data_IF_309825003085
#
_entry.id   IF_309825003085
#
_cell.length_a   1.000
_cell.length_b   1.000
_cell.length_c   1.000
_cell.angle_alpha   90.00
_cell.angle_beta   90.00
_cell.angle_gamma   90.00
#
_symmetry.space_group_name_H-M   'P 1'
#
loop_
_entity.id
_entity.type
_entity.pdbx_description
1 polymer ?
#
# COMPACT_ATOMS: atom_id res chain seq x y z
N UNK A 1 41.59 -34.57 27.79
CA UNK A 1 42.67 -34.29 27.24
C UNK A 1 42.78 -32.65 26.50
N UNK A 2 43.90 -31.87 27.07
CA UNK A 2 44.48 -30.83 26.74
C UNK A 2 45.34 -30.68 25.69
N UNK A 3 45.30 -30.03 24.37
CA UNK A 3 46.56 -29.63 23.44
C UNK A 3 46.23 -28.28 23.77
N UNK A 4 47.45 -27.56 23.74
CA UNK A 4 47.82 -25.96 23.60
C UNK A 4 48.40 -26.17 22.71
N UNK A 5 48.59 -24.82 21.95
CA UNK A 5 49.67 -23.84 21.56
C UNK A 5 49.55 -22.16 21.00
N UNK A 6 49.72 -21.65 21.68
CA UNK A 6 50.26 -20.06 21.35
C UNK A 6 51.84 -19.63 20.78
N UNK A 7 52.37 -19.15 19.96
CA UNK A 7 53.49 -18.01 20.83
C UNK A 7 53.79 -17.53 19.40
N UNK A 8 53.34 -16.20 19.32
CA UNK A 8 54.50 -15.04 18.87
C UNK A 8 55.27 -14.60 17.56
N UNK A 9 54.60 -13.63 16.38
CA UNK A 9 55.47 -12.52 16.03
C UNK A 9 56.84 -12.12 16.53
N UNK A 10 57.48 -11.72 15.06
CA UNK A 10 58.08 -10.75 15.14
C UNK A 10 57.69 -9.96 13.86
N UNK A 11 57.91 -8.35 13.25
CA UNK A 11 57.64 -7.71 12.39
C UNK A 11 59.22 -8.02 11.64
N UNK A 12 59.03 -7.38 9.93
CA UNK A 12 59.35 -6.03 9.27
C UNK A 12 58.54 -6.14 7.57
N UNK A 13 58.35 -5.48 6.80
CA UNK A 13 58.12 -3.85 6.98
C UNK A 13 58.01 -3.09 5.87
N UNK A 14 57.20 -2.16 5.32
CA UNK A 14 57.31 -1.57 4.02
C UNK A 14 57.44 -1.73 2.64
N UNK A 15 57.17 -1.66 1.88
CA UNK A 15 56.00 -0.51 1.03
C UNK A 15 55.14 -0.48 0.43
N UNK A 16 53.87 0.39 0.52
CA UNK A 16 52.42 0.40 0.25
C UNK A 16 52.33 0.28 -1.89
N UNK A 17 51.14 -0.36 -1.68
CA UNK A 17 50.38 0.15 -3.13
C UNK A 17 48.68 0.04 -1.93
N UNK A 18 48.05 1.23 -1.75
CA UNK A 18 46.95 0.79 -0.95
C UNK A 18 45.59 1.16 -1.88
N UNK A 19 45.32 -0.40 -2.22
CA UNK A 19 43.74 -0.25 -2.82
C UNK A 19 42.96 -0.80 -1.59
N UNK A 20 42.27 0.04 -0.85
CA UNK A 20 41.57 0.02 0.48
C UNK A 20 40.51 -1.04 -0.08
N UNK A 21 40.31 -2.16 0.49
CA UNK A 21 38.62 -2.85 0.32
C UNK A 21 38.08 -1.93 1.36
N UNK A 22 36.66 -1.72 1.36
CA UNK A 22 35.99 -1.19 2.36
C UNK A 22 35.03 -2.11 2.35
N UNK A 23 35.48 -3.18 3.59
CA UNK A 23 34.06 -4.02 4.42
C UNK A 23 34.08 -3.02 5.49
N UNK A 24 33.01 -2.62 5.57
CA UNK A 24 32.26 -1.90 7.04
C UNK A 24 32.08 -0.44 6.75
N UNK A 25 30.86 0.14 6.81
CA UNK A 25 30.39 1.19 6.48
C UNK A 25 29.16 1.71 5.57
N UNK A 26 28.09 1.94 5.89
CA UNK A 26 26.91 1.71 5.50
C UNK A 26 26.69 2.37 4.50
N UNK A 27 25.97 1.66 3.02
CA UNK A 27 25.68 1.99 2.04
C UNK A 27 25.00 2.85 1.76
N UNK A 28 25.03 4.32 2.44
CA UNK A 28 24.39 5.80 1.96
C UNK A 28 24.85 5.93 0.45
N UNK A 29 24.60 5.17 -0.77
CA UNK A 29 24.03 6.50 -2.26
C UNK A 29 23.59 7.83 -1.65
N UNK A 30 24.23 8.40 -2.39
CA UNK A 30 23.22 9.91 -1.83
C UNK A 30 21.89 10.06 -2.82
N UNK A 31 20.88 10.15 -1.73
CA UNK A 31 19.58 10.33 -2.19
C UNK A 31 19.69 10.90 -3.88
N UNK A 32 18.60 10.52 -4.48
CA UNK A 32 18.32 10.95 -5.99
C UNK A 32 18.45 12.20 -6.11
N UNK A 33 19.32 12.89 -6.89
CA UNK A 33 18.84 14.28 -7.18
C UNK A 33 18.24 14.62 -8.37
N UNK A 34 16.61 14.85 -8.00
CA UNK A 34 15.70 14.83 -9.08
C UNK A 34 15.22 16.24 -9.37
N UNK A 35 15.35 16.74 -10.55
CA UNK A 35 15.12 17.85 -11.43
C UNK A 35 13.83 17.88 -11.52
N UNK A 36 13.21 19.32 -11.16
CA UNK A 36 11.92 19.65 -10.45
C UNK A 36 11.14 19.24 -11.36
N UNK A 37 9.62 19.10 -10.83
CA UNK A 37 8.75 19.10 -12.00
C UNK A 37 8.17 20.36 -12.12
N UNK A 38 7.65 20.43 -13.37
CA UNK A 38 7.02 21.73 -13.69
C UNK A 38 5.62 22.67 -12.97
N UNK A 39 5.58 23.86 -13.10
CA UNK A 39 5.11 24.41 -12.25
C UNK A 39 3.52 24.26 -13.49
N UNK A 40 2.59 23.08 -12.35
CA UNK A 40 1.31 23.06 -13.20
C UNK A 40 0.10 23.86 -12.84
N UNK A 41 -0.87 23.96 -13.44
CA UNK A 41 -2.06 24.41 -13.17
C UNK A 41 -2.64 23.40 -12.21
N UNK A 42 -4.03 24.29 -10.65
CA UNK A 42 -4.61 23.71 -10.53
C UNK A 42 -5.32 22.64 -11.02
N UNK A 43 -6.09 21.64 -10.47
CA UNK A 43 -6.37 20.82 -11.28
C UNK A 43 -8.04 21.11 -11.32
N UNK A 44 -8.77 21.09 -12.89
CA UNK A 44 -9.81 21.28 -12.97
C UNK A 44 -10.87 20.70 -11.55
N UNK A 45 -12.24 21.21 -11.92
CA UNK A 45 -13.09 20.79 -10.58
C UNK A 45 -13.40 19.36 -11.23
N UNK A 46 -13.79 18.87 -12.25
CA UNK A 46 -14.09 17.69 -12.59
C UNK A 46 -12.97 16.30 -12.06
N UNK A 47 -11.77 16.78 -12.00
CA UNK A 47 -10.65 16.16 -11.82
C UNK A 47 -11.06 15.92 -10.09
N UNK A 48 -11.60 17.25 -9.50
CA UNK A 48 -11.64 17.21 -8.01
C UNK A 48 -13.08 16.72 -7.45
N UNK A 49 -14.05 16.52 -8.48
CA UNK A 49 -15.23 15.63 -8.26
C UNK A 49 -14.86 14.19 -7.31
N UNK A 50 -13.46 13.43 -8.30
CA UNK A 50 -12.93 12.61 -8.57
C UNK A 50 -11.97 12.13 -7.45
N UNK A 51 -11.02 13.54 -6.81
CA UNK A 51 -10.18 13.34 -6.21
C UNK A 51 -9.99 14.90 -5.38
N UNK A 52 -11.45 14.45 -4.11
CA UNK A 52 -10.98 16.16 -3.74
C UNK A 52 -10.47 16.48 -2.33
N UNK A 53 -9.99 17.66 -2.57
CA UNK A 53 -8.95 18.39 -1.96
C UNK A 53 -9.20 17.86 -0.30
N UNK A 54 -8.11 18.16 0.85
CA UNK A 54 -8.20 18.09 1.81
C UNK A 54 -9.44 18.99 2.25
N UNK A 55 -10.59 18.59 3.06
CA UNK A 55 -10.88 19.52 4.06
C UNK A 55 -10.73 18.79 5.89
N UNK A 56 -9.89 19.76 5.73
CA UNK A 56 -8.88 19.15 7.52
C UNK A 56 -10.87 19.27 8.43
N UNK A 57 -11.01 18.00 9.05
CA UNK A 57 -12.13 18.11 10.76
C UNK A 57 -11.24 17.87 11.71
N UNK A 58 -12.22 17.86 12.44
CA UNK A 58 -11.60 17.80 14.10
C UNK A 58 -12.32 16.58 14.68
N UNK A 59 -11.80 15.39 14.77
CA UNK A 59 -12.38 14.56 15.66
C UNK A 59 -11.88 14.10 17.12
N UNK A 60 -12.96 13.93 17.82
CA UNK A 60 -12.27 13.69 19.31
C UNK A 60 -12.86 12.27 19.85
N UNK A 61 -11.96 11.85 20.80
CA UNK A 61 -12.06 9.99 20.91
C UNK A 61 -12.27 10.22 22.35
N UNK A 62 -12.88 10.31 23.56
CA UNK A 62 -12.63 9.58 24.80
C UNK A 62 -13.04 7.95 25.55
N UNK A 63 -11.71 7.67 25.74
CA UNK A 63 -12.20 6.55 26.22
C UNK A 63 -12.79 6.36 27.61
N UNK A 64 -13.61 5.05 28.13
CA UNK A 64 -14.27 4.77 28.96
C UNK A 64 -13.34 5.29 30.24
N UNK A 65 -13.31 5.59 31.20
CA UNK A 65 -12.55 6.52 32.20
C UNK A 65 -10.96 6.91 31.53
N UNK A 66 -11.08 7.58 30.24
CA UNK A 66 -9.68 7.77 30.01
C UNK A 66 -8.59 7.00 29.86
N UNK A 67 -8.89 5.66 30.08
CA UNK A 67 -7.71 4.47 30.05
C UNK A 67 -7.23 4.23 28.55
N UNK A 68 -5.97 4.23 28.27
CA UNK A 68 -5.12 4.51 27.28
C UNK A 68 -5.02 3.08 26.27
N UNK A 69 -4.64 3.64 24.79
CA UNK A 69 -5.07 2.35 24.14
C UNK A 69 -3.82 2.05 23.80
N UNK A 70 -3.47 0.32 24.22
CA UNK A 70 -1.52 0.08 24.39
C UNK A 70 -1.58 -1.14 23.86
N UNK A 71 -2.78 -2.00 22.90
CA UNK A 71 -2.13 -2.49 22.21
C UNK A 71 -3.33 -2.70 21.14
N UNK A 72 -2.92 -3.85 19.86
CA UNK A 72 -3.69 -4.32 18.85
C UNK A 72 -4.70 -4.93 19.10
N UNK A 73 -4.77 -5.27 20.30
CA UNK A 73 -6.14 -6.70 20.25
C UNK A 73 -7.04 -6.23 20.96
N UNK A 74 -7.04 -5.58 22.31
CA UNK A 74 -8.07 -5.12 23.39
C UNK A 74 -8.68 -4.07 22.87
N UNK A 75 -10.07 -4.17 22.47
CA UNK A 75 -10.49 -3.52 21.93
C UNK A 75 -11.24 -2.10 23.66
N UNK A 76 -10.68 -0.86 23.59
CA UNK A 76 -11.28 -0.51 24.67
C UNK A 76 -12.98 0.72 24.21
N UNK A 77 -13.59 0.46 24.95
CA UNK A 77 -14.89 1.62 24.62
C UNK A 77 -14.70 3.06 24.94
N UNK A 78 -15.44 3.36 24.00
CA UNK A 78 -15.12 5.14 23.67
C UNK A 78 -16.43 5.61 22.92
N UNK A 79 -15.98 6.79 23.36
CA UNK A 79 -17.29 8.10 22.66
C UNK A 79 -16.74 8.95 21.37
N UNK A 80 -17.04 8.99 20.45
CA UNK A 80 -16.80 8.91 18.72
C UNK A 80 -17.18 10.62 18.52
N UNK A 81 -16.49 11.66 18.30
CA UNK A 81 -17.34 12.69 18.05
C UNK A 81 -16.42 13.75 16.75
N UNK A 82 -16.85 14.18 15.76
CA UNK A 82 -16.55 14.76 14.37
C UNK A 82 -16.66 15.99 14.27
N UNK A 83 -16.09 17.10 14.17
CA UNK A 83 -16.91 18.70 13.94
C UNK A 83 -15.92 19.14 12.73
N UNK A 84 -16.67 19.39 11.75
CA UNK A 84 -16.24 20.35 10.66
C UNK A 84 -16.34 22.17 10.58
N UNK A 85 -15.41 22.44 10.15
CA UNK A 85 -15.23 24.30 10.54
C UNK A 85 -16.34 24.11 9.36
N UNK A 86 -16.63 24.34 8.42
CA UNK A 86 -18.02 24.45 7.22
C UNK A 86 -19.50 23.64 7.24
N UNK A 87 -19.82 22.75 8.29
CA UNK A 87 -20.37 22.10 8.08
C UNK A 87 -21.35 21.77 9.22
N UNK A 88 -22.66 21.44 9.25
CA UNK A 88 -23.71 20.83 10.30
C UNK A 88 -24.30 20.09 9.24
N UNK A 89 -24.35 18.78 9.67
CA UNK A 89 -24.42 18.46 11.36
C UNK A 89 -22.70 17.72 11.35
N UNK A 90 -22.52 17.97 12.87
CA UNK A 90 -21.21 17.36 13.86
C UNK A 90 -22.04 16.16 14.15
N UNK A 91 -21.12 14.85 14.02
CA UNK A 91 -20.98 13.90 14.70
C UNK A 91 -21.03 13.70 16.00
N UNK A 92 -22.07 13.87 16.85
CA UNK A 92 -22.21 14.07 18.32
C UNK A 92 -21.99 12.37 18.96
N UNK A 93 -20.62 12.26 20.03
CA UNK A 93 -20.89 11.10 20.98
C UNK A 93 -21.70 9.94 20.59
N UNK A 94 -20.88 8.99 19.53
CA UNK A 94 -21.23 7.86 18.98
C UNK A 94 -20.58 7.16 19.94
N UNK A 95 -21.22 5.95 20.51
CA UNK A 95 -20.15 4.76 21.51
C UNK A 95 -19.75 4.18 19.91
N UNK A 96 -18.18 3.68 20.45
CA UNK A 96 -17.71 3.01 19.48
C UNK A 96 -16.71 2.33 20.39
N UNK A 97 -15.75 1.33 19.94
CA UNK A 97 -14.50 0.96 20.78
C UNK A 97 -13.25 1.17 19.29
N UNK A 98 -12.19 1.03 20.27
CA UNK A 98 -10.98 1.84 19.95
C UNK A 98 -9.73 0.95 20.34
N UNK A 99 -9.06 0.05 19.05
CA UNK A 99 -7.49 -0.20 19.19
C UNK A 99 -6.41 0.29 18.41
N UNK A 100 -5.57 -0.42 18.69
CA UNK A 100 -4.09 0.12 18.44
C UNK A 100 -4.44 -0.86 16.31
N UNK A 101 -3.33 -0.53 15.80
CA UNK A 101 -3.63 -1.32 14.86
C UNK A 101 -1.75 -0.81 14.05
N UNK A 102 -1.58 -1.67 12.54
CA UNK A 102 -0.28 -1.81 12.20
C UNK A 102 0.56 -2.62 12.20
N UNK A 103 1.71 -3.14 11.88
CA UNK A 103 2.73 -3.74 12.38
C UNK A 103 3.87 -2.49 12.37
N UNK A 104 5.08 -2.17 11.48
CA UNK A 104 5.84 -1.21 11.91
C UNK A 104 5.20 0.14 12.51
N UNK A 105 3.69 0.56 11.87
CA UNK A 105 3.61 1.72 11.85
C UNK A 105 2.97 1.78 13.48
N UNK A 106 2.77 0.75 14.57
CA UNK A 106 2.82 0.51 15.53
C UNK A 106 3.41 1.15 16.68
N UNK A 107 4.81 0.56 16.16
CA UNK A 107 6.23 0.68 17.17
C UNK A 107 6.65 2.36 17.12
N UNK A 108 6.35 3.14 16.15
CA UNK A 108 5.77 4.67 16.06
C UNK A 108 5.19 5.51 16.76
N UNK A 109 6.45 6.78 17.47
CA UNK A 109 5.92 7.41 18.29
C UNK A 109 4.11 7.81 18.53
N UNK A 110 4.01 7.98 17.02
CA UNK A 110 2.63 8.26 16.33
C UNK A 110 1.90 7.23 16.00
N UNK A 111 0.80 6.77 17.38
CA UNK A 111 0.48 5.26 16.57
C UNK A 111 -0.85 5.78 15.37
N UNK A 112 -1.02 4.54 14.96
CA UNK A 112 -2.73 4.41 14.17
C UNK A 112 -3.81 3.60 14.82
N UNK A 113 -4.89 3.85 14.46
CA UNK A 113 -5.75 3.28 15.35
C UNK A 113 -6.96 2.57 14.56
N UNK A 114 -7.44 1.45 15.15
CA UNK A 114 -8.72 1.30 14.34
C UNK A 114 -10.05 0.96 15.46
N UNK A 115 -11.10 2.08 14.83
CA UNK A 115 -12.86 2.36 15.33
C UNK A 115 -13.36 0.95 15.23
N UNK A 116 -13.96 0.92 15.66
CA UNK A 116 -15.67 -0.23 15.59
C UNK A 116 -16.84 0.61 16.68
N UNK A 117 -17.91 0.69 15.35
CA UNK A 117 -18.76 1.03 15.76
C UNK A 117 -20.07 -0.05 15.83
N UNK A 118 -21.23 -0.36 16.86
CA UNK A 118 -21.80 -1.57 17.23
C UNK A 118 -22.90 -1.17 15.63
N UNK A 119 -22.96 0.28 14.77
CA UNK A 119 -23.70 0.07 13.67
C UNK A 119 -23.03 0.89 12.80
N UNK A 120 -23.44 0.67 11.67
CA UNK A 120 -22.70 1.46 10.44
C UNK A 120 -23.15 3.03 10.54
N UNK A 121 -21.82 3.68 10.29
CA UNK A 121 -21.77 5.31 11.01
C UNK A 121 -21.27 5.50 9.62
N UNK A 122 -21.95 6.85 8.79
CA UNK A 122 -21.10 7.37 7.59
C UNK A 122 -20.63 8.75 8.58
N UNK A 123 -19.29 8.87 8.04
CA UNK A 123 -18.23 9.76 8.62
C UNK A 123 -17.57 10.73 7.26
N UNK A 124 -18.15 11.80 7.42
CA UNK A 124 -17.31 12.84 6.68
C UNK A 124 -17.64 12.81 5.35
N UNK A 125 -19.44 12.34 5.42
CA UNK A 125 -20.09 12.06 3.97
C UNK A 125 -19.50 11.32 3.55
N UNK A 126 -18.44 9.79 3.84
CA UNK A 126 -17.98 8.87 3.54
C UNK A 126 -18.87 7.72 4.22
N UNK A 127 -19.16 6.65 2.62
CA UNK A 127 -20.17 5.72 3.11
C UNK A 127 -20.12 4.86 4.38
N UNK A 128 -20.98 4.36 4.51
CA UNK A 128 -21.53 4.09 6.01
C UNK A 128 -20.61 2.94 6.03
N UNK A 129 -19.93 2.63 7.40
CA UNK A 129 -18.80 1.45 7.48
C UNK A 129 -19.02 1.04 9.04
N UNK A 130 -19.42 -0.05 9.95
CA UNK A 130 -18.54 -0.36 11.07
C UNK A 130 -17.16 -0.28 11.76
N UNK A 131 -16.17 -0.29 11.17
CA UNK A 131 -14.85 -0.29 10.98
C UNK A 131 -14.18 0.92 10.24
N UNK A 132 -13.27 1.48 10.94
CA UNK A 132 -12.57 2.97 10.51
C UNK A 132 -11.37 2.78 10.87
N UNK A 133 -10.30 3.28 10.02
CA UNK A 133 -8.74 3.06 10.17
C UNK A 133 -8.67 4.60 10.53
N UNK A 134 -7.70 5.11 11.27
CA UNK A 134 -6.99 6.22 11.58
C UNK A 134 -5.89 5.91 11.14
N UNK A 135 -5.40 6.40 9.56
CA UNK A 135 -3.50 6.15 9.54
C UNK A 135 -3.14 7.35 10.38
N UNK A 136 -1.95 7.40 10.98
CA UNK A 136 -0.92 8.52 11.22
C UNK A 136 -0.01 9.02 10.29
N UNK A 137 0.20 8.40 9.11
CA UNK A 137 0.90 8.61 8.22
C UNK A 137 2.21 9.27 8.77
N UNK A 138 2.51 8.68 9.89
CA UNK A 138 4.26 9.61 10.77
C UNK A 138 5.36 9.53 9.92
N UNK A 139 5.37 8.40 9.39
CA UNK A 139 6.85 8.35 8.06
C UNK A 139 6.70 9.05 6.96
N UNK A 140 5.64 9.27 6.51
CA UNK A 140 5.31 9.80 5.21
C UNK A 140 4.84 11.50 5.87
N UNK A 141 5.82 12.22 6.08
CA UNK A 141 6.00 13.40 6.17
C UNK A 141 5.29 14.78 5.09
N UNK A 142 4.82 14.02 3.83
CA UNK A 142 4.31 14.97 3.08
C UNK A 142 2.87 14.30 3.88
N UNK A 143 2.53 13.49 4.53
CA UNK A 143 1.24 13.33 4.51
C UNK A 143 -0.04 12.79 3.56
N UNK A 144 0.72 12.72 1.83
CA UNK A 144 -0.23 12.92 1.34
C UNK A 144 -0.27 11.22 0.32
N UNK A 145 0.71 10.65 0.13
CA UNK A 145 1.05 9.73 -0.31
C UNK A 145 0.16 8.70 -0.46
N UNK A 146 -0.51 8.07 0.81
CA UNK A 146 -2.38 7.48 0.45
C UNK A 146 -3.40 7.78 -0.38
N UNK A 147 -3.50 9.24 0.01
CA UNK A 147 -4.34 10.00 -0.58
C UNK A 147 -4.43 10.28 -1.99
N UNK A 148 -3.01 10.71 -2.41
CA UNK A 148 -2.76 10.26 -3.46
C UNK A 148 -2.92 8.65 -4.44
N UNK A 149 -2.61 7.71 -3.90
CA UNK A 149 -2.66 6.47 -4.53
C UNK A 149 -4.10 6.25 -4.72
N UNK A 150 -5.13 6.34 -3.40
CA UNK A 150 -6.34 6.58 -3.85
C UNK A 150 -7.19 7.46 -4.51
N UNK A 151 -6.68 8.66 -4.64
CA UNK A 151 -7.05 9.33 -6.14
C UNK A 151 -6.74 8.47 -7.46
N UNK A 152 -5.67 8.27 -7.51
CA UNK A 152 -5.11 7.69 -8.36
C UNK A 152 -6.00 6.43 -9.22
N UNK A 153 -6.20 5.74 -8.14
CA UNK A 153 -7.10 4.50 -8.43
C UNK A 153 -8.61 4.49 -8.55
N UNK A 154 -8.95 5.61 -8.04
CA UNK A 154 -10.32 6.27 -8.34
C UNK A 154 -10.81 7.11 -10.38
N UNK A 155 -9.33 7.61 -9.97
CA UNK A 155 -9.34 8.26 -11.67
C UNK A 155 -9.23 7.19 -12.24
N UNK A 156 -8.72 5.51 -12.31
CA UNK A 156 -8.51 4.42 -12.98
C UNK A 156 -9.80 3.44 -12.82
N UNK A 157 -10.64 4.12 -12.10
CA UNK A 157 -11.95 3.59 -11.58
C UNK A 157 -11.96 1.91 -11.34
N UNK A 158 -10.81 1.24 -10.14
CA UNK A 158 -10.68 0.88 -9.40
C UNK A 158 -12.03 0.39 -8.49
N UNK A 159 -12.71 0.25 -8.42
CA UNK A 159 -13.69 -0.57 -7.56
C UNK A 159 -13.44 -0.88 -5.73
N UNK A 160 -14.02 -0.06 -5.06
CA UNK A 160 -14.43 -0.14 -3.69
C UNK A 160 -13.04 0.45 -3.23
N UNK A 161 -12.18 1.83 -3.98
CA UNK A 161 -11.14 2.41 -3.54
C UNK A 161 -11.28 3.11 -2.55
N UNK A 162 -10.41 2.98 -1.12
CA UNK A 162 -10.81 3.56 0.07
C UNK A 162 -11.35 4.78 -0.12
N UNK A 163 -12.32 5.15 0.70
CA UNK A 163 -12.66 6.57 1.06
C UNK A 163 -11.23 6.84 2.02
N UNK A 164 -11.35 8.26 1.69
CA UNK A 164 -10.72 8.83 2.89
C UNK A 164 -10.91 10.42 3.24
N UNK A 165 -10.58 11.07 4.43
CA UNK A 165 -10.66 12.24 5.17
C UNK A 165 -9.32 12.88 5.70
N UNK A 166 -8.94 13.66 5.49
CA UNK A 166 -7.84 14.38 6.47
C UNK A 166 -8.26 15.11 7.93
N UNK A 167 -7.99 14.33 9.35
CA UNK A 167 -8.71 14.76 10.47
C UNK A 167 -7.40 14.89 11.68
N UNK A 168 -8.20 16.30 12.18
CA UNK A 168 -7.39 16.82 13.10
C UNK A 168 -7.72 15.60 14.36
N UNK A 169 -6.77 14.50 15.08
CA UNK A 169 -7.26 14.01 16.66
C UNK A 169 -7.02 14.46 17.18
N UNK A 170 -7.52 14.49 18.54
CA UNK A 170 -7.72 14.36 20.19
C UNK A 170 -8.10 13.25 20.76
N UNK A 171 -7.23 12.50 21.61
CA UNK A 171 -7.71 11.40 22.33
C UNK A 171 -7.47 11.36 23.75
N UNK A 172 -8.76 11.50 24.60
CA UNK A 172 -8.64 11.90 25.73
C UNK A 172 -8.19 13.06 26.39
N UNK A 173 -8.76 14.22 25.61
CA UNK A 173 -8.11 15.59 25.57
C UNK A 173 -6.72 15.44 24.74
N UNK A 174 -5.90 14.44 24.83
CA UNK A 174 -4.51 14.89 24.37
C UNK A 174 -4.44 15.04 22.48
N UNK A 175 -3.82 16.09 22.00
CA UNK A 175 -3.70 16.37 20.92
C UNK A 175 -2.74 15.57 19.86
N UNK A 176 -3.31 14.54 19.25
CA UNK A 176 -2.12 13.79 18.70
C UNK A 176 -2.03 14.29 17.02
N UNK A 177 -2.00 15.16 16.36
CA UNK A 177 -1.58 16.00 15.15
C UNK A 177 -3.03 15.53 14.39
N UNK A 178 -2.16 15.57 13.04
CA UNK A 178 -3.24 15.49 11.55
C UNK A 178 -3.05 13.36 11.54
N UNK A 179 -4.60 12.81 11.02
CA UNK A 179 -4.60 11.59 10.60
C UNK A 179 -5.21 11.79 8.85
N UNK A 180 -5.08 10.72 8.85
CA UNK A 180 -5.97 10.35 7.42
C UNK A 180 -7.17 9.16 8.23
N UNK A 181 -8.50 9.08 8.48
CA UNK A 181 -9.49 8.71 8.53
C UNK A 181 -10.04 7.89 7.37
N UNK A 182 -10.21 6.37 7.51
CA UNK A 182 -10.77 6.11 5.64
C UNK A 182 -11.59 4.15 6.19
N UNK A 183 -12.12 3.71 5.18
CA UNK A 183 -12.82 2.60 5.47
C UNK A 183 -12.43 1.33 5.04
N UNK A 184 -10.75 1.35 4.66
CA UNK A 184 -10.05 -0.14 3.96
C UNK A 184 -10.73 -0.59 2.88
N UNK A 185 -11.21 -1.99 2.79
CA UNK A 185 -11.40 -2.85 2.23
C UNK A 185 -13.22 -3.03 2.66
N UNK A 186 -13.86 -2.61 3.91
CA UNK A 186 -14.86 -3.29 5.03
C UNK A 186 -15.99 -2.91 3.96
N UNK A 187 -15.97 -2.12 2.80
CA UNK A 187 -17.20 -2.24 1.77
C UNK A 187 -17.22 -3.31 0.83
N UNK A 188 -16.33 -4.01 0.34
CA UNK A 188 -15.86 -5.28 -0.11
C UNK A 188 -16.23 -6.52 0.61
N UNK A 189 -15.50 -6.21 1.60
CA UNK A 189 -15.90 -7.04 2.98
C UNK A 189 -17.28 -7.50 3.27
N UNK A 190 -17.89 -6.22 3.39
CA UNK A 190 -19.36 -6.48 3.86
C UNK A 190 -20.04 -6.96 2.28
N UNK A 191 -19.88 -6.17 1.34
CA UNK A 191 -20.63 -6.82 0.04
C UNK A 191 -20.84 -8.80 -0.11
N UNK A 192 -18.84 -9.20 -0.03
CA UNK A 192 -18.73 -10.80 0.45
C UNK A 192 -19.66 -11.35 1.49
N UNK A 193 -19.39 -10.72 2.60
CA UNK A 193 -20.24 -11.90 3.49
C UNK A 193 -21.73 -12.06 3.38
N UNK A 194 -22.41 -10.53 2.69
CA UNK A 194 -24.09 -10.80 2.28
C UNK A 194 -24.02 -11.95 1.33
N UNK A 195 -23.45 -12.48 0.41
CA UNK A 195 -23.24 -13.38 -0.25
C UNK A 195 -24.05 -14.59 0.61
N UNK A 196 -23.72 -14.55 1.98
CA UNK A 196 -24.06 -16.34 2.48
C UNK A 196 -23.10 -17.50 2.97
N UNK A 197 -23.45 -17.70 3.52
CA UNK A 197 -22.26 -18.54 3.88
C UNK A 197 -22.67 -20.00 3.66
N UNK A 198 -23.00 -20.24 2.35
CA UNK A 198 -23.67 -21.95 2.30
C UNK A 198 -22.76 -22.16 1.93
N UNK A 199 -21.44 -22.02 1.29
CA UNK A 199 -20.42 -22.25 0.69
C UNK A 199 -19.36 -23.08 1.86
N UNK A 200 -19.54 -22.83 2.71
CA UNK A 200 -18.47 -23.68 4.23
C UNK A 200 -19.08 -24.81 4.10
N UNK A 201 -20.10 -25.12 3.59
CA UNK A 201 -20.71 -27.11 4.11
C UNK A 201 -20.50 -27.12 2.54
N UNK A 202 -20.39 -26.93 1.88
CA UNK A 202 -20.53 -27.35 -0.22
C UNK A 202 -19.20 -28.46 -0.65
N UNK A 203 -19.47 -29.73 0.05
CA UNK A 203 -18.68 -30.51 -0.76
C UNK A 203 -18.68 -30.59 -2.27
N UNK A 204 -17.68 -29.96 -2.64
CA UNK A 204 -17.65 -30.07 -4.27
C UNK A 204 -17.45 -30.84 -4.95
N UNK A 205 -18.39 -31.69 -5.48
CA UNK A 205 -18.30 -32.94 -6.78
C UNK A 205 -18.77 -32.09 -7.96
N UNK A 206 -18.65 -30.59 -8.28
CA UNK A 206 -19.46 -29.47 -9.06
C UNK A 206 -18.11 -29.03 -10.15
N UNK A 207 -18.41 -28.98 -11.20
CA UNK A 207 -16.89 -28.59 -12.10
C UNK A 207 -16.96 -26.80 -12.26
N UNK A 208 -17.16 -26.57 -11.55
CA UNK A 208 -17.46 -24.94 -11.52
C UNK A 208 -17.11 -24.26 -10.10
N UNK A 209 -16.03 -23.63 -9.63
CA UNK A 209 -15.62 -22.44 -8.53
C UNK A 209 -16.38 -21.55 -8.37
N UNK A 210 -17.25 -21.15 -7.37
CA UNK A 210 -17.97 -19.98 -7.16
C UNK A 210 -18.49 -19.64 -5.91
N UNK A 211 -17.05 -20.16 -4.81
CA UNK A 211 -17.17 -19.43 -3.64
C UNK A 211 -16.46 -18.27 -3.58
N UNK A 212 -17.56 -16.97 -2.71
CA UNK A 212 -16.88 -15.36 -3.03
C UNK A 212 -16.03 -15.54 -1.75
N UNK A 213 -14.92 -14.53 -1.83
CA UNK A 213 -14.12 -14.28 -1.14
C UNK A 213 -13.55 -13.07 -1.01
N UNK A 214 -12.80 -12.21 -0.12
CA UNK A 214 -12.00 -11.63 -0.05
C UNK A 214 -10.67 -12.28 0.78
N UNK A 215 -9.97 -11.83 -0.27
CA UNK A 215 -8.21 -12.61 0.33
C UNK A 215 -7.44 -11.19 -0.07
N UNK A 216 -6.30 -10.71 1.00
CA UNK A 216 -5.23 -10.12 0.45
C UNK A 216 -3.45 -11.17 0.55
N UNK A 217 -2.61 -10.68 -0.31
CA UNK A 217 -1.55 -11.21 -0.28
C UNK A 217 -0.72 -10.56 0.76
N UNK A 218 -0.64 -11.84 1.31
CA UNK A 218 0.10 -11.49 3.08
C UNK A 218 1.26 -12.34 3.05
N UNK A 219 2.52 -11.84 3.09
CA UNK A 219 3.64 -12.73 3.31
C UNK A 219 4.13 -13.25 5.09
N UNK A 220 3.24 -12.36 5.81
CA UNK A 220 3.01 -12.06 7.25
C UNK A 220 2.49 -13.93 7.79
N UNK A 221 1.64 -14.02 6.81
CA UNK A 221 0.36 -15.15 7.30
C UNK A 221 0.03 -14.99 8.50
N UNK A 222 -0.44 -13.94 9.19
CA UNK A 222 -0.94 -13.62 11.23
C UNK A 222 -2.18 -13.47 10.76
N UNK A 223 -2.80 -14.05 10.09
CA UNK A 223 -4.46 -13.45 9.88
C UNK A 223 -5.22 -15.42 10.97
N UNK A 224 -6.36 -14.97 11.16
CA UNK A 224 -6.99 -16.38 11.64
C UNK A 224 -6.80 -17.38 10.49
N UNK A 225 -7.31 -16.89 9.23
CA UNK A 225 -7.36 -18.12 7.80
C UNK A 225 -6.10 -17.58 7.13
N UNK A 226 -5.29 -18.27 6.76
CA UNK A 226 -3.71 -18.15 6.18
C UNK A 226 -3.63 -19.69 4.76
N UNK A 227 -3.15 -19.21 3.77
CA UNK A 227 -2.57 -20.20 2.89
C UNK A 227 -1.71 -19.80 1.99
N UNK A 228 -0.69 -20.77 1.48
CA UNK A 228 0.85 -20.08 0.72
C UNK A 228 0.08 -21.42 -0.49
N UNK A 229 0.16 -20.77 -1.59
CA UNK A 229 0.03 -21.26 -2.59
C UNK A 229 1.33 -22.04 -3.45
N UNK A 230 1.16 -22.96 -4.34
CA UNK A 230 2.62 -23.92 -5.25
C UNK A 230 3.50 -22.72 -5.47
N UNK A 231 2.94 -21.70 -6.11
CA UNK A 231 4.30 -21.03 -6.21
C UNK A 231 4.87 -19.74 -4.80
N UNK A 232 4.13 -19.98 -3.97
CA UNK A 232 5.32 -19.75 -3.21
C UNK A 232 4.39 -18.69 -2.52
N UNK A 233 3.21 -17.79 -2.85
CA UNK A 233 2.36 -16.85 -2.57
C UNK A 233 1.46 -16.87 -1.33
N UNK A 234 2.12 -16.37 -0.17
CA UNK A 234 1.08 -16.06 1.36
C UNK A 234 0.02 -15.12 0.93
N UNK A 235 -1.09 -15.98 1.38
CA UNK A 235 -2.25 -15.45 1.54
C UNK A 235 -3.41 -15.24 2.79
N UNK A 236 -3.97 -14.16 3.50
CA UNK A 236 -4.88 -14.38 4.08
C UNK A 236 -6.36 -13.83 3.76
N UNK A 237 -7.13 -14.50 3.95
CA UNK A 237 -8.45 -14.09 4.04
C UNK A 237 -8.71 -13.06 5.28
N UNK A 238 -9.42 -11.60 4.14
CA UNK A 238 -10.09 -10.60 5.14
C UNK A 238 -11.71 -10.37 5.50
N UNK A 239 -12.33 -11.56 4.42
CA UNK A 239 -13.49 -11.65 4.71
C UNK A 239 -13.73 -13.16 5.39
N UNK A 240 -14.39 -13.16 6.32
CA UNK A 240 -15.67 -14.07 7.02
C UNK A 240 -15.10 -16.01 6.38
N UNK A 241 -14.32 -16.38 7.45
CA UNK A 241 -13.85 -17.97 6.16
C UNK A 241 -13.85 -19.08 6.71
N UNK A 242 -13.78 -20.38 6.41
CA UNK A 242 -13.45 -21.42 7.27
C UNK A 242 -12.49 -22.44 6.65
N UNK A 243 -12.01 -23.72 7.19
CA UNK A 243 -10.67 -24.47 6.63
C UNK A 243 -11.07 -25.30 5.51
N UNK A 244 -12.61 -25.35 4.95
CA UNK A 244 -13.09 -25.68 3.91
C UNK A 244 -13.01 -24.82 2.29
N UNK A 245 -13.30 -23.66 2.97
CA UNK A 245 -13.42 -22.84 1.81
C UNK A 245 -11.42 -22.35 1.69
N UNK A 246 -10.98 -22.25 3.11
CA UNK A 246 -9.77 -21.86 2.63
C UNK A 246 -8.98 -23.10 1.42
N UNK A 247 -9.26 -24.33 1.56
CA UNK A 247 -8.79 -25.63 0.97
C UNK A 247 -8.91 -25.30 -0.41
N UNK A 248 -10.38 -24.76 -0.82
CA UNK A 248 -11.00 -24.94 -2.59
C UNK A 248 -10.23 -23.46 -2.91
N UNK A 249 -10.38 -22.31 -1.99
CA UNK A 249 -9.42 -20.96 -2.60
C UNK A 249 -8.31 -21.18 -3.25
N UNK A 250 -7.51 -22.01 -2.18
CA UNK A 250 -6.01 -22.43 -2.53
C UNK A 250 -6.40 -23.38 -3.74
N UNK A 251 -7.08 -24.44 -4.04
CA UNK A 251 -6.33 -25.11 -4.54
C UNK A 251 -7.08 -24.62 -5.92
N UNK A 252 -7.99 -23.73 -6.22
CA UNK A 252 -8.43 -23.18 -7.04
C UNK A 252 -7.50 -21.68 -7.68
N UNK A 253 -6.81 -21.33 -7.03
CA UNK A 253 -5.11 -20.37 -7.15
C UNK A 253 -4.05 -21.56 -7.94
N UNK A 254 -4.19 -22.55 -7.08
CA UNK A 254 -2.96 -23.42 -7.70
C UNK A 254 -3.24 -23.89 -8.85
N UNK A 255 -4.80 -24.42 -9.59
CA UNK A 255 -5.01 -24.31 -10.90
C UNK A 255 -4.99 -22.90 -11.37
N UNK A 256 -5.21 -21.79 -11.12
CA UNK A 256 -4.49 -20.51 -12.31
C UNK A 256 -3.31 -20.37 -11.87
N UNK A 257 -2.37 -20.46 -11.47
CA UNK A 257 -1.02 -20.55 -11.28
C UNK A 257 0.14 -21.79 -12.23
N UNK A 258 -1.05 -22.58 -12.53
CA UNK A 258 -0.59 -23.94 -13.01
C UNK A 258 -0.80 -23.13 -14.78
N UNK A 259 -1.85 -22.56 -14.71
CA UNK A 259 -2.39 -21.77 -16.38
C UNK A 259 -1.92 -21.02 -17.04
N UNK A 260 -1.34 -20.12 -15.42
CA UNK A 260 -0.06 -19.04 -16.30
C UNK A 260 1.28 -19.70 -16.82
N UNK A 261 1.25 -20.49 -16.11
CA UNK A 261 2.75 -21.08 -16.78
C UNK A 261 2.12 -21.85 -18.33
N UNK A 262 1.38 -22.03 -19.08
CA UNK A 262 1.04 -22.28 -20.57
C UNK A 262 -0.04 -21.63 -21.12
N UNK A 263 -0.19 -19.99 -20.87
CA UNK A 263 -0.61 -19.10 -21.43
C UNK A 263 -0.15 -18.59 -22.99
N UNK A 264 0.42 -19.53 -23.61
CA UNK A 264 0.53 -19.91 -25.28
C UNK A 264 -0.40 -20.91 -25.61
N UNK A 265 -1.60 -21.41 -24.76
CA UNK A 265 -2.38 -21.93 -25.18
C UNK A 265 -3.16 -21.36 -25.40
N UNK A 266 -4.57 -21.26 -26.74
CA UNK A 266 -5.68 -20.55 -26.86
C UNK A 266 -6.54 -21.12 -25.70
N UNK A 267 -6.52 -22.08 -25.44
CA UNK A 267 -7.76 -22.75 -24.58
C UNK A 267 -7.03 -22.28 -22.86
N UNK A 268 -5.87 -22.18 -22.95
CA UNK A 268 -5.65 -21.75 -21.22
C UNK A 268 -5.58 -20.16 -20.95
N UNK A 269 -5.42 -19.62 -22.30
CA UNK A 269 -5.70 -17.50 -22.45
C UNK A 269 -7.14 -17.56 -22.32
N UNK A 270 -8.06 -18.13 -22.74
CA UNK A 270 -9.44 -17.98 -22.46
C UNK A 270 -10.06 -18.56 -21.41
N UNK A 271 -9.31 -19.58 -20.93
CA UNK A 271 -10.00 -19.96 -19.21
C UNK A 271 -9.56 -18.67 -18.16
N UNK A 272 -7.80 -18.03 -18.54
CA UNK A 272 -7.29 -17.44 -17.51
C UNK A 272 -8.09 -15.79 -18.00
N UNK A 273 -8.70 -15.79 -19.17
CA UNK A 273 -9.19 -13.95 -19.15
C UNK A 273 -10.81 -13.94 -19.35
N UNK A 274 -11.29 -15.08 -18.83
CA UNK A 274 -12.68 -15.33 -18.35
C UNK A 274 -12.80 -15.64 -16.87
N UNK A 275 -11.76 -16.21 -16.52
CA UNK A 275 -11.74 -16.51 -14.32
C UNK A 275 -11.29 -15.22 -13.77
N UNK A 276 -10.90 -14.32 -14.06
CA UNK A 276 -10.02 -12.85 -13.95
C UNK A 276 -10.59 -11.57 -14.76
N UNK A 277 -10.82 -10.71 -13.99
CA UNK A 277 -10.93 -9.32 -14.51
C UNK A 277 -9.55 -8.89 -14.58
N UNK A 278 -8.97 -8.82 -15.95
CA UNK A 278 -7.93 -8.30 -16.31
C UNK A 278 -7.64 -6.96 -16.59
N UNK A 279 -9.29 -6.42 -16.81
CA UNK A 279 -9.07 -4.62 -16.69
C UNK A 279 -8.81 -3.95 -15.01
N UNK A 280 -9.26 -4.95 -14.24
CA UNK A 280 -8.97 -4.21 -12.82
C UNK A 280 -7.37 -4.95 -12.16
N UNK A 281 -6.65 -5.70 -12.94
CA UNK A 281 -5.54 -6.10 -12.77
C UNK A 281 -4.59 -4.84 -13.46
N UNK A 282 -4.47 -4.84 -14.85
CA UNK A 282 -4.45 -3.63 -15.44
C UNK A 282 -4.42 -2.30 -14.39
N UNK A 283 -5.47 -2.33 -14.15
CA UNK A 283 -5.65 -0.91 -13.08
C UNK A 283 -5.12 -1.11 -11.76
N UNK A 284 -4.72 -1.96 -11.21
CA UNK A 284 -4.13 -2.56 -10.15
C UNK A 284 -2.57 -1.89 -10.10
N UNK A 285 -2.25 -3.22 -11.11
CA UNK A 285 -0.78 -2.74 -11.68
C UNK A 285 -0.25 -1.56 -11.80
N UNK A 286 -1.21 -0.43 -12.55
CA UNK A 286 -0.61 0.57 -13.23
C UNK A 286 -0.51 1.90 -11.98
N UNK A 287 -1.51 1.40 -11.14
CA UNK A 287 -1.41 2.52 -9.88
C UNK A 287 -0.41 2.39 -8.48
N UNK A 288 0.20 0.70 -8.29
CA UNK A 288 1.17 0.21 -8.03
C UNK A 288 2.56 0.28 -8.54
N UNK A 289 2.45 0.22 -9.71
CA UNK A 289 3.99 0.76 -10.72
C UNK A 289 3.80 1.98 -10.61
N UNK A 290 3.08 3.20 -11.42
CA UNK A 290 3.10 4.37 -10.98
C UNK A 290 3.59 5.25 -9.63
N UNK A 291 3.18 4.42 -8.43
CA UNK A 291 3.85 4.69 -7.33
C UNK A 291 5.19 4.08 -6.61
N UNK A 292 5.79 2.95 -7.51
CA UNK A 292 6.57 2.31 -7.24
C UNK A 292 6.38 1.46 -5.96
N UNK A 293 5.04 0.94 -5.75
CA UNK A 293 4.42 0.69 -4.08
C UNK A 293 6.02 -0.50 -3.71
N UNK A 294 6.36 -0.60 -2.97
CA UNK A 294 7.55 -1.32 -2.21
C UNK A 294 6.92 -2.99 -2.09
N UNK A 295 5.54 -2.76 -0.85
CA UNK A 295 4.54 -4.07 -0.93
C UNK A 295 4.13 -4.60 -1.83
N UNK A 296 3.36 -4.06 -2.99
CA UNK A 296 2.68 -4.60 -3.70
C UNK A 296 3.26 -6.25 -4.20
N UNK A 297 1.61 -6.77 -4.44
CA UNK A 297 1.78 -7.88 -4.64
C UNK A 297 2.71 -8.85 -3.59
N UNK A 298 3.27 -8.35 -2.59
CA UNK A 298 4.00 -9.08 -1.35
C UNK A 298 3.22 -8.88 -0.31
N UNK A 299 2.67 -8.01 0.19
CA UNK A 299 1.88 -7.63 1.39
C UNK A 299 0.54 -6.79 0.81
N UNK A 300 -0.56 -6.30 1.62
CA UNK A 300 -1.21 -5.36 1.61
C UNK A 300 -2.23 -4.77 -0.05
N UNK A 301 -2.25 -5.98 -0.96
CA UNK A 301 -3.12 -6.02 -2.07
C UNK A 301 -3.67 -7.07 -1.79
N UNK A 302 -5.32 -6.40 -2.15
CA UNK A 302 -5.96 -7.20 -2.24
C UNK A 302 -6.66 -7.99 -3.42
N UNK A 303 -7.45 -9.18 -3.64
CA UNK A 303 -8.08 -9.55 -4.38
C UNK A 303 -9.68 -10.36 -4.20
N UNK A 304 -10.69 -10.24 -4.59
CA UNK A 304 -11.78 -10.50 -4.66
C UNK A 304 -12.63 -11.45 -5.50
N UNK A 305 -13.36 -12.44 -5.03
CA UNK A 305 -14.25 -12.89 -5.90
C UNK A 305 -15.76 -12.72 -5.68
N UNK A 306 -16.83 -12.06 -6.46
CA UNK A 306 -17.99 -12.14 -6.42
C UNK A 306 -18.69 -13.88 -6.64
N UNK A 307 -19.95 -14.33 -6.31
CA UNK A 307 -20.58 -15.22 -6.95
C UNK A 307 -20.73 -15.54 -8.11
N UNK A 308 -20.58 -16.24 -9.12
CA UNK A 308 -20.61 -16.31 -10.10
C UNK A 308 -19.78 -15.27 -11.17
N UNK A 309 -18.59 -14.07 -10.49
CA UNK A 309 -17.95 -13.34 -11.20
C UNK A 309 -16.51 -13.50 -10.97
N UNK A 310 -15.71 -12.83 -11.96
CA UNK A 310 -14.41 -13.31 -12.04
C UNK A 310 -13.49 -12.55 -10.79
N UNK A 311 -12.34 -13.25 -10.57
CA UNK A 311 -11.30 -12.80 -9.47
C UNK A 311 -10.84 -11.09 -9.84
N UNK A 312 -10.96 -10.18 -9.23
CA UNK A 312 -10.91 -9.19 -9.65
C UNK A 312 -9.42 -8.51 -8.13
N UNK A 313 -8.90 -7.73 -8.87
CA UNK A 313 -8.06 -7.31 -8.06
C UNK A 313 -8.23 -5.66 -7.49
N UNK A 314 -7.65 -5.32 -6.37
CA UNK A 314 -8.42 -4.13 -5.39
C UNK A 314 -8.99 -4.90 -4.02
N UNK A 315 -9.65 -3.86 -3.18
CA UNK A 315 -9.24 -2.50 -3.54
C UNK A 315 -7.35 -1.92 -2.88
N UNK A 316 -6.72 -0.64 -3.75
CA UNK A 316 -5.94 -0.83 -3.40
C UNK A 316 -5.44 0.21 -1.76
N UNK A 317 -4.19 -0.39 -1.41
CA UNK A 317 -4.04 -0.32 0.47
C UNK A 317 -2.46 0.17 0.54
N UNK A 318 -2.11 0.37 1.32
CA UNK A 318 -0.22 0.64 2.06
C UNK A 318 0.24 1.08 0.67
N UNK A 319 0.05 2.87 0.60
CA UNK A 319 1.29 3.10 -0.18
C UNK A 319 2.86 4.67 0.85
N UNK A 320 2.53 4.37 1.84
CA UNK A 320 3.29 5.25 2.66
C UNK A 320 4.66 4.36 1.84
N UNK A 321 5.40 3.35 1.54
CA UNK A 321 6.67 3.28 1.24
C UNK A 321 6.39 3.12 -0.43
N UNK A 322 5.75 4.63 -0.34
CA UNK A 322 5.78 4.52 -1.87
C UNK A 322 5.95 5.75 -2.59
N UNK A 323 6.25 5.95 -3.62
CA UNK A 323 6.95 7.53 -4.26
C UNK A 323 8.20 7.63 -3.70
N UNK A 324 9.12 7.40 -4.09
CA UNK A 324 10.65 7.40 -3.31
C UNK A 324 11.01 7.31 -1.62
N UNK A 325 9.79 7.15 -0.88
CA UNK A 325 9.83 7.12 0.56
C UNK A 325 10.26 5.49 1.23
N UNK A 326 11.73 5.08 0.86
CA UNK A 326 12.20 3.63 0.85
C UNK A 326 13.21 3.90 0.57
N UNK A 327 14.00 3.35 1.59
CA UNK A 327 15.61 4.10 1.52
C UNK A 327 16.50 2.46 0.89
N UNK A 328 15.53 1.11 1.55
CA UNK A 328 16.24 -0.16 1.24
C UNK A 328 16.02 -0.75 -0.39
N UNK A 329 14.90 -0.39 -1.08
CA UNK A 329 14.90 -0.73 -2.06
C UNK A 329 15.20 0.24 -3.12
N UNK A 330 15.11 -0.50 -4.86
CA UNK A 330 15.19 0.65 -5.61
C UNK A 330 14.27 1.64 -6.35
N UNK A 331 13.10 1.27 -5.87
CA UNK A 331 11.50 2.29 -5.62
C UNK A 331 11.81 3.59 -4.85
N UNK A 332 13.41 3.82 -4.56
CA UNK A 332 13.86 5.19 -4.01
C UNK A 332 13.70 5.77 -5.02
N UNK A 333 14.10 4.98 -6.61
CA UNK A 333 14.70 5.76 -7.94
C UNK A 333 13.25 5.55 -8.39
N UNK A 334 12.81 6.87 -9.11
CA UNK A 334 12.09 6.84 -10.18
C UNK A 334 11.59 6.01 -11.21
N UNK A 335 13.47 5.64 -11.96
CA UNK A 335 13.90 4.70 -13.14
C UNK A 335 13.50 3.66 -12.68
N UNK A 336 12.64 2.75 -13.56
CA UNK A 336 13.21 1.11 -13.65
C UNK A 336 11.98 0.69 -13.56
N UNK A 337 11.24 -0.63 -14.11
CA UNK A 337 10.15 -1.30 -13.27
C UNK A 337 10.22 -1.84 -12.29
N UNK A 338 9.66 -1.91 -11.26
CA UNK A 338 9.04 -2.40 -9.93
C UNK A 338 8.49 -3.13 -9.87
N UNK A 339 7.47 -3.25 -9.84
CA UNK A 339 5.88 -3.80 -9.39
C UNK A 339 5.69 -5.22 -10.13
N UNK A 340 6.03 -4.68 -11.68
CA UNK A 340 6.25 -6.17 -12.90
C UNK A 340 7.37 -7.26 -12.88
N UNK A 341 8.65 -6.39 -12.16
CA UNK A 341 9.89 -7.71 -11.96
C UNK A 341 9.69 -8.16 -10.96
N UNK A 342 9.13 -7.73 -9.73
CA UNK A 342 8.99 -8.37 -8.91
C UNK A 342 8.94 -10.09 -8.85
N UNK A 343 9.59 -10.61 -7.33
CA UNK A 343 9.71 -12.33 -7.40
C UNK A 343 8.23 -12.76 -7.39
N UNK A 344 7.13 -12.44 -6.52
CA UNK A 344 5.77 -12.30 -6.15
C UNK A 344 5.03 -12.49 -6.96
N UNK A 345 5.40 -11.32 -8.42
CA UNK A 345 4.51 -11.14 -9.56
C UNK A 345 4.39 -11.80 -10.51
N UNK A 346 4.90 -12.81 -10.28
CA UNK A 346 5.49 -13.97 -11.68
C UNK A 346 4.30 -13.90 -12.52
N UNK A 347 3.02 -14.41 -12.19
CA UNK A 347 2.09 -14.02 -13.03
C UNK A 347 1.85 -13.13 -13.60
N UNK A 348 2.17 -11.80 -13.35
CA UNK A 348 1.93 -10.10 -13.66
C UNK A 348 2.79 -10.63 -15.29
N UNK A 349 4.31 -10.93 -14.81
CA UNK A 349 5.11 -11.13 -15.98
C UNK A 349 4.30 -11.91 -16.89
N UNK A 350 4.09 -13.08 -16.55
CA UNK A 350 2.97 -14.46 -17.69
C UNK A 350 2.22 -13.27 -18.32
N UNK A 351 1.38 -13.08 -17.43
CA UNK A 351 0.46 -12.07 -18.61
C UNK A 351 0.45 -11.25 -19.52
N UNK A 352 1.89 -10.38 -19.09
CA UNK A 352 2.71 -9.35 -19.75
C UNK A 352 2.96 -9.53 -20.88
N UNK A 353 3.51 -10.95 -20.79
CA UNK A 353 3.85 -11.49 -22.16
C UNK A 353 2.78 -11.70 -22.99
N UNK A 354 1.51 -11.64 -22.94
CA UNK A 354 0.39 -11.91 -23.80
C UNK A 354 0.21 -10.65 -24.42
N UNK A 355 0.30 -10.88 -25.63
CA UNK A 355 -0.60 -9.20 -26.56
C UNK A 355 -1.05 -8.63 -26.25
N UNK A 356 -2.03 -9.31 -26.13
CA UNK A 356 -3.63 -8.76 -25.34
C UNK A 356 -3.78 -7.68 -24.05
N UNK A 357 -2.63 -8.16 -22.77
CA UNK A 357 -2.85 -7.99 -21.72
C UNK A 357 -2.20 -6.53 -21.97
N UNK A 358 -0.58 -6.80 -22.91
CA UNK A 358 0.30 -5.67 -23.01
C UNK A 358 -0.37 -4.36 -23.79
N UNK A 359 -1.46 -5.05 -24.55
CA UNK A 359 -2.13 -3.74 -25.34
C UNK A 359 -2.78 -3.15 -24.12
N UNK A 360 -4.00 -4.11 -23.39
CA UNK A 360 -4.51 -3.08 -22.49
C UNK A 360 -3.96 -2.04 -21.28
N UNK A 361 -2.65 -2.60 -21.04
CA UNK A 361 -1.65 -1.99 -19.83
C UNK A 361 -1.43 -0.76 -20.63
N UNK A 362 -0.63 -0.72 -21.74
CA UNK A 362 -0.46 0.41 -22.52
C UNK A 362 -1.52 1.36 -23.04
N UNK A 363 -2.47 0.98 -23.19
CA UNK A 363 -3.96 1.58 -23.33
C UNK A 363 -4.56 2.11 -21.53
N UNK A 364 -4.33 1.54 -20.87
CA UNK A 364 -4.53 2.08 -19.61
C UNK A 364 -3.49 3.00 -18.86
N UNK A 365 -2.24 2.89 -19.63
CA UNK A 365 -1.16 3.73 -18.85
C UNK A 365 -1.83 5.23 -20.09
N UNK A 366 -1.77 4.94 -21.28
CA UNK A 366 -2.23 5.93 -21.91
C UNK A 366 -3.93 6.90 -21.22
N UNK A 367 -4.55 6.97 -20.72
CA UNK A 367 -5.09 6.99 -19.86
C UNK A 367 -4.77 7.51 -18.49
N UNK A 368 -4.20 7.19 -17.43
CA UNK A 368 -3.20 7.47 -16.63
C UNK A 368 -2.30 8.74 -16.57
N UNK A 369 -1.26 8.22 -17.87
CA UNK A 369 -0.07 9.45 -17.70
C UNK A 369 -0.63 10.86 -18.71
N UNK A 370 -1.90 11.15 -19.35
CA UNK A 370 -2.73 11.99 -19.04
C UNK A 370 -3.42 12.86 -18.10
N UNK A 371 -3.63 11.96 -16.80
CA UNK A 371 -3.64 12.74 -15.41
C UNK A 371 -2.93 13.35 -14.81
N UNK A 372 -1.57 12.88 -14.91
CA UNK A 372 -0.06 12.93 -13.98
C UNK A 372 -0.44 14.48 -14.07
N UNK A 373 -0.12 15.66 -14.68
CA UNK A 373 0.16 17.21 -14.68
C UNK A 373 -1.38 17.39 -13.72
N UNK A 374 -2.25 16.78 -13.51
CA UNK A 374 -3.34 17.28 -12.20
C UNK A 374 -2.65 16.22 -11.37
N UNK A 375 -3.23 14.98 -11.12
CA UNK A 375 -1.91 14.79 -9.91
C UNK A 375 -0.93 15.61 -9.36
N UNK A 376 0.00 16.15 -10.14
CA UNK A 376 0.94 17.13 -9.57
C UNK A 376 0.50 18.28 -9.08
N UNK A 377 -0.68 18.50 -9.88
CA UNK A 377 -1.60 19.87 -8.86
C UNK A 377 -2.37 19.76 -8.10
N UNK A 378 -2.95 18.42 -7.82
CA UNK A 378 -3.24 17.97 -6.92
C UNK A 378 -2.62 17.79 -5.21
N UNK A 379 -1.64 17.15 -5.75
CA UNK A 379 -0.62 17.23 -4.11
C UNK A 379 0.07 18.58 -3.73
N UNK A 380 0.03 19.85 -4.65
CA UNK A 380 0.61 20.85 -4.16
C UNK A 380 -1.06 21.42 -3.89
N UNK A 381 -2.09 21.22 -4.51
CA UNK A 381 -3.60 22.03 -3.72
C UNK A 381 -3.81 21.38 -2.32
N UNK A 382 -3.34 20.03 -2.17
CA UNK A 382 -3.94 19.29 -1.53
C UNK A 382 -2.91 19.85 -0.10
N UNK A 383 -1.31 19.91 -0.29
CA UNK A 383 -0.42 20.63 0.67
C UNK A 383 -0.98 21.92 1.38
N UNK A 384 -0.91 22.76 -0.01
CA UNK A 384 -1.89 23.97 0.87
C UNK A 384 -3.13 23.81 1.40
N UNK A 385 -4.10 22.98 1.13
CA UNK A 385 -5.37 22.79 2.04
C UNK A 385 -5.08 22.40 4.07
N UNK A 386 -3.62 21.36 3.99
CA UNK A 386 -3.08 20.95 5.23
C UNK A 386 -2.39 21.84 5.72
N UNK A 387 -1.88 23.41 4.87
CA UNK A 387 -1.00 24.21 5.54
C UNK A 387 -1.36 24.13 7.10
N UNK A 388 -2.02 24.98 7.70
CA UNK A 388 -2.53 24.72 9.52
C UNK A 388 -2.02 23.72 9.43
N UNK A 389 -2.80 22.51 9.23
CA UNK A 389 -2.75 21.11 10.48
C UNK A 389 -1.79 20.57 10.35
N UNK A 390 -0.86 20.79 8.95
CA UNK A 390 0.57 20.30 8.95
C UNK A 390 1.58 20.92 10.20
N UNK A 391 1.31 22.14 10.51
CA UNK A 391 2.35 22.94 11.27
C UNK A 391 2.08 22.34 12.53
N UNK A 392 0.76 22.66 12.94
CA UNK A 392 0.29 21.67 14.75
C UNK A 392 0.49 20.38 14.23
N UNK A 393 0.29 19.40 13.47
CA UNK A 393 1.66 18.46 13.62
C UNK A 393 2.83 18.38 13.69
N UNK A 394 3.20 19.06 13.22
CA UNK A 394 5.27 18.43 13.18
C UNK A 394 5.52 19.72 14.10
N UNK A 395 4.71 20.88 14.80
CA UNK A 395 4.99 21.13 16.19
C UNK A 395 4.73 20.09 17.44
N UNK A 396 3.61 19.07 17.24
CA UNK A 396 3.90 18.10 18.04
C UNK A 396 4.54 17.02 17.59
N UNK A 397 5.41 16.38 16.69
CA UNK A 397 5.77 15.46 16.20
C UNK A 397 6.63 16.26 15.34
N UNK A 398 7.89 16.77 15.87
CA UNK A 398 9.26 17.60 15.58
C UNK A 398 10.04 16.98 14.08
N UNK A 399 9.68 15.80 13.64
CA UNK A 399 10.59 15.19 12.60
C UNK A 399 11.38 15.64 10.92
N UNK A 400 10.56 16.72 10.97
CA UNK A 400 10.81 17.36 9.30
C UNK A 400 12.31 17.36 9.19
N UNK A 401 13.32 17.33 10.16
CA UNK A 401 14.74 17.49 10.03
C UNK A 401 15.34 16.85 10.41
N UNK A 402 14.97 15.23 10.53
CA UNK A 402 14.73 13.85 11.71
C UNK A 402 14.59 13.13 10.67
N UNK A 403 15.76 11.68 10.13
CA UNK A 403 15.58 10.54 9.78
C UNK A 403 14.32 9.91 10.45
N UNK A 404 13.61 9.63 9.68
CA UNK A 404 12.25 8.18 10.11
C UNK A 404 12.35 7.34 9.11
N UNK A 405 12.29 5.87 9.56
CA UNK A 405 12.77 5.09 8.52
C UNK A 405 11.36 5.03 7.79
N UNK A 406 10.77 4.59 6.56
CA UNK A 406 12.45 4.37 5.70
C UNK A 406 12.53 5.68 4.92
N UNK A 407 12.71 6.92 5.11
CA UNK A 407 13.02 8.15 4.40
C UNK A 407 14.41 7.86 3.83
N UNK A 408 14.52 7.73 2.34
CA UNK A 408 15.35 7.73 1.74
C UNK A 408 16.19 9.43 1.43
N UNK A 409 15.55 10.40 1.56
CA UNK A 409 15.79 11.83 1.67
C UNK A 409 14.98 12.59 3.24
N UNK A 410 15.77 13.37 3.71
CA UNK A 410 15.47 14.63 4.62
C UNK A 410 15.12 15.65 4.18
N UNK A 411 14.24 16.01 3.98
CA UNK A 411 14.10 17.44 3.36
C UNK A 411 14.31 18.33 3.94
N UNK A 412 14.11 18.55 5.57
CA UNK A 412 14.61 19.72 6.35
C UNK A 412 12.91 20.54 6.51
N UNK A 413 11.93 20.10 5.60
CA UNK A 413 10.64 21.23 5.85
C UNK A 413 10.01 20.53 4.99
N UNK A 414 8.44 20.93 5.18
CA UNK A 414 7.27 20.71 4.83
C UNK A 414 6.63 20.49 3.41
N UNK A 415 7.07 21.67 3.08
CA UNK A 415 7.49 22.15 1.42
C UNK A 415 8.50 21.06 0.11
N UNK A 416 9.79 20.89 1.08
CA UNK A 416 10.73 19.93 0.72
C UNK A 416 10.17 18.52 0.23
N UNK A 417 9.29 18.06 1.17
CA UNK A 417 8.73 16.92 1.30
C UNK A 417 7.35 17.03 0.30
N UNK A 418 6.61 17.66 -0.01
CA UNK A 418 5.99 17.92 -0.52
C UNK A 418 6.51 17.86 -2.50
N UNK A 419 7.38 18.98 -2.21
CA UNK A 419 8.33 18.70 -3.63
C UNK A 419 8.81 17.68 -4.27
N UNK A 420 9.49 16.99 -2.94
CA UNK A 420 10.22 15.84 -3.55
C UNK A 420 8.94 14.94 -3.87
N UNK A 421 7.94 14.93 -3.92
CA UNK A 421 7.10 14.10 -3.96
C UNK A 421 6.49 14.19 -5.44
N UNK A 422 6.21 15.68 -5.63
CA UNK A 422 5.82 15.78 -7.28
C UNK A 422 6.97 15.61 -8.21
N UNK A 423 8.26 15.93 -7.63
CA UNK A 423 9.30 15.68 -8.67
C UNK A 423 9.73 14.41 -9.15
N UNK A 424 9.58 13.25 -7.68
CA UNK A 424 9.33 11.81 -8.15
C UNK A 424 8.13 11.66 -8.90
N UNK A 425 7.48 11.35 -8.38
CA UNK A 425 6.01 11.29 -9.39
C UNK A 425 6.11 11.80 -11.09
N UNK A 426 6.40 13.16 -11.29
CA UNK A 426 7.14 13.99 -12.35
C UNK A 426 8.27 12.82 -13.42
N UNK A 427 9.19 12.44 -12.55
CA UNK A 427 10.17 11.64 -13.02
C UNK A 427 10.07 10.33 -13.59
N UNK A 428 8.95 9.71 -12.68
CA UNK A 428 8.48 8.72 -12.63
C UNK A 428 7.87 8.07 -13.69
N UNK A 429 6.33 9.33 -13.80
CA UNK A 429 5.93 9.05 -15.25
C UNK A 429 6.58 9.26 -16.81
N UNK A 430 7.50 10.20 -16.58
CA UNK A 430 7.98 10.47 -17.87
C UNK A 430 8.96 9.55 -18.04
N UNK A 431 9.65 8.23 -17.29
CA UNK A 431 10.21 7.29 -17.53
C UNK A 431 9.04 6.12 -17.89
N UNK A 432 7.89 6.12 -17.40
CA UNK A 432 6.62 5.46 -17.56
C UNK A 432 6.39 5.22 -19.15
N UNK A 433 6.37 6.69 -19.61
CA UNK A 433 6.28 6.97 -21.23
C UNK A 433 7.16 6.58 -21.92
N UNK A 434 8.52 6.84 -21.41
CA UNK A 434 9.62 5.92 -22.47
C UNK A 434 9.82 4.83 -22.42
N UNK A 435 9.18 4.08 -21.53
CA UNK A 435 9.32 2.38 -21.29
C UNK A 435 7.85 1.25 -21.52
N UNK A 436 6.91 1.97 -21.41
CA UNK A 436 5.42 1.07 -21.92
C UNK A 436 5.20 0.78 -23.03
N UNK A 437 5.89 0.93 -24.41
CA UNK A 437 5.97 0.84 -25.33
C UNK A 437 6.30 -0.80 -25.60
N UNK A 438 7.50 -1.12 -24.51
CA UNK A 438 8.09 -2.51 -24.50
C UNK A 438 7.37 -3.19 -23.06
N UNK A 439 6.47 -3.03 -22.42
CA UNK A 439 6.04 -3.68 -21.46
C UNK A 439 6.07 -4.93 -21.36
N UNK A 440 5.93 -5.64 -22.17
CA UNK A 440 5.90 -7.23 -22.79
C UNK A 440 7.35 -7.89 -22.53
N UNK A 441 8.54 -6.60 -22.60
CA UNK A 441 10.24 -7.09 -22.36
C UNK A 441 10.30 -7.21 -20.46
N UNK A 442 9.61 -8.23 -20.35
CA UNK A 442 9.88 -8.50 -19.10
C UNK A 442 11.31 -9.05 -18.72
N UNK A 443 12.52 -8.98 -18.13
CA UNK A 443 13.13 -10.04 -17.87
C UNK A 443 13.27 -11.40 -17.70
N UNK A 444 13.86 -12.43 -18.30
CA UNK A 444 13.90 -13.58 -18.31
C UNK A 444 14.89 -14.09 -16.73
N UNK A 445 14.89 -13.67 -16.07
CA UNK A 445 15.49 -14.28 -14.85
C UNK A 445 14.90 -13.70 -13.24
N UNK A 446 14.66 -14.51 -12.24
CA UNK A 446 14.41 -14.40 -10.83
C UNK A 446 15.52 -13.73 -10.19
N UNK A 447 16.51 -14.14 -10.67
CA UNK A 447 18.01 -14.50 -9.88
C UNK A 447 19.19 -13.21 -10.86
N UNK A 448 18.92 -12.17 -11.84
CA UNK A 448 19.69 -12.09 -12.99
C UNK A 448 20.08 -10.62 -12.51
N UNK A 449 20.90 -10.43 -11.38
CA UNK A 449 21.34 -8.78 -10.63
C UNK A 449 20.72 -8.05 -10.13
N UNK A 450 20.54 -8.15 -8.47
CA UNK A 450 20.24 -7.35 -7.71
C UNK A 450 21.14 -7.37 -6.47
N UNK A 451 21.26 -6.35 -5.29
CA UNK A 451 22.09 -6.74 -4.20
C UNK A 451 21.64 -8.20 -3.63
N UNK A 452 23.12 -8.74 -2.82
CA UNK A 452 22.60 -9.74 -2.20
C UNK A 452 21.90 -9.75 -0.84
N UNK A 453 20.93 -10.93 -0.90
CA UNK A 453 20.45 -11.46 0.48
C UNK A 453 21.32 -11.10 1.57
N UNK A 454 21.03 -10.48 2.45
CA UNK A 454 21.37 -10.50 4.01
C UNK A 454 20.36 -9.99 5.00
N UNK A 455 19.60 -11.40 4.98
CA UNK A 455 18.77 -11.60 6.04
C UNK A 455 19.36 -11.60 7.36
N UNK A 456 18.95 -10.79 8.37
CA UNK A 456 19.53 -10.72 9.30
C UNK A 456 20.03 -11.98 10.15
N UNK A 457 21.24 -11.76 10.41
CA UNK A 457 21.98 -13.58 10.99
C UNK A 457 21.61 -13.36 12.35
N UNK A 458 21.45 -15.00 13.10
CA UNK A 458 20.80 -14.75 14.42
C UNK A 458 22.72 -14.91 14.96
N UNK A 459 21.95 -13.70 16.31
CA UNK A 459 23.11 -13.36 17.48
C UNK A 459 22.42 -13.52 18.79
#
# INVERSE_FOLDING_TARGET
MKYQSSIKTVLSGLLAVSVLAACGGGGGSDPPELQPAPEVAAPPAEFLETCPLPAVAQIRIETDEHRPVVDKENYVSASFRVSEPAQTPSISDVPMKIRGRGNTTWEMPKQPYLLKFDDKVSVLGMSANKKWVLLANYSDKSMLRNALAFCTARLMGLAYTPQDRFVELTLNGDYLGLYQITNKDYEVRDLIEKQGKTYFNEVTNTSSFDDPFLIEINWRTDEDFNFVTTSGIGFSFDSDSNAAQVRRVRGWLDDLETDFGNLASPETWARVSTEMDLASLANLYLVNELASNTDAFYSSTYLYRFRGGPLAFGPVWDFDLAYGNVDYESSRYPEGWYVRDMRWAWYLRALLRQPAFAEMVRQRWAVLGAQVPHLLGYVRAAAGALDEAQRRNFVRWPILEQYVWPNSVVTGSYAGEVDFLRDWLYRRAQWIDDNIPWIEQTGDDPYGGGPSDSGPADD
#
